data_IF_690479773398
#
_entry.id   IF_690479773398
#
_cell.length_a   1.000
_cell.length_b   1.000
_cell.length_c   1.000
_cell.angle_alpha   90.00
_cell.angle_beta   90.00
_cell.angle_gamma   90.00
#
_symmetry.space_group_name_H-M   'P 1'
#
loop_
_entity.id
_entity.type
_entity.pdbx_description
1 polymer ?
#
# COMPACT_ATOMS: atom_id res chain seq x y z
N UNK A 1 9.96 5.08 -20.15
CA UNK A 1 10.00 3.97 -19.94
C UNK A 1 8.86 3.00 -19.73
N UNK A 2 8.67 2.25 -20.62
CA UNK A 2 7.41 1.10 -20.10
C UNK A 2 7.78 -0.31 -19.18
N UNK A 3 6.71 -0.46 -18.43
CA UNK A 3 6.85 -1.01 -17.17
C UNK A 3 7.48 -2.92 -17.97
N UNK A 4 6.75 -3.12 -19.04
CA UNK A 4 7.64 -4.00 -19.86
C UNK A 4 8.94 -4.31 -20.40
N UNK A 5 9.79 -3.06 -20.40
CA UNK A 5 11.11 -2.89 -20.21
C UNK A 5 11.77 -2.97 -19.09
N UNK A 6 11.40 -2.65 -17.42
CA UNK A 6 11.60 -3.01 -16.39
C UNK A 6 11.58 -4.21 -15.97
N UNK A 7 10.34 -4.89 -16.47
CA UNK A 7 10.16 -6.62 -16.18
C UNK A 7 10.99 -7.22 -17.36
N UNK A 8 11.93 -6.99 -17.84
CA UNK A 8 12.73 -7.46 -19.10
C UNK A 8 13.24 -8.57 -18.39
N UNK A 9 13.76 -10.35 -19.44
CA UNK A 9 14.35 -11.20 -19.25
C UNK A 9 15.52 -10.84 -18.16
N UNK A 10 15.53 -11.63 -16.99
CA UNK A 10 16.19 -11.53 -15.68
C UNK A 10 16.08 -10.82 -14.47
N UNK A 11 15.32 -9.83 -15.08
CA UNK A 11 14.47 -9.25 -13.88
C UNK A 11 14.42 -10.09 -12.41
N UNK A 12 14.20 -9.89 -11.09
CA UNK A 12 13.63 -10.20 -10.70
C UNK A 12 12.57 -9.48 -9.57
N UNK A 13 11.03 -9.00 -9.52
CA UNK A 13 10.11 -8.10 -8.75
C UNK A 13 10.68 -8.67 -7.76
N UNK A 14 10.17 -7.55 -6.49
CA UNK A 14 10.29 -7.90 -5.00
C UNK A 14 9.66 -6.54 -5.01
N UNK A 15 8.89 -7.34 -3.63
CA UNK A 15 7.10 -6.26 -2.68
C UNK A 15 6.84 -7.32 -1.61
N UNK A 16 5.25 -6.39 -1.62
CA UNK A 16 4.86 -6.78 -0.35
C UNK A 16 3.39 -7.11 -0.73
N UNK A 17 2.86 -8.51 -0.62
CA UNK A 17 1.90 -8.92 -1.69
C UNK A 17 1.30 -8.28 -3.20
N UNK A 18 2.83 -8.68 -3.89
CA UNK A 18 2.64 -8.36 -5.52
C UNK A 18 1.74 -9.14 -5.86
N UNK A 19 0.93 -10.04 -5.46
CA UNK A 19 -0.35 -10.98 -5.99
C UNK A 19 -1.15 -9.64 -6.58
N UNK A 20 -1.71 -8.91 -5.47
CA UNK A 20 -2.61 -7.90 -6.07
C UNK A 20 -2.27 -6.95 -6.91
N UNK A 21 -1.02 -6.51 -6.51
CA UNK A 21 -0.74 -5.16 -7.65
C UNK A 21 -0.72 -6.02 -8.91
N UNK A 22 0.06 -6.94 -9.05
CA UNK A 22 0.18 -7.69 -10.42
C UNK A 22 -0.63 -8.07 -11.33
N UNK A 23 -2.06 -8.56 -10.15
CA UNK A 23 -3.32 -8.96 -10.56
C UNK A 23 -3.95 -7.59 -11.43
N UNK A 24 -3.84 -6.21 -10.89
CA UNK A 24 -4.48 -5.47 -11.07
C UNK A 24 -3.64 -4.37 -12.08
N UNK A 25 -2.55 -4.56 -12.34
CA UNK A 25 -1.82 -4.01 -13.39
C UNK A 25 -2.45 -5.11 -14.47
N UNK A 26 -2.49 -6.74 -14.71
CA UNK A 26 -2.63 -7.33 -15.74
C UNK A 26 -1.44 -8.11 -16.18
N UNK A 27 -0.28 -7.63 -15.03
CA UNK A 27 1.32 -8.72 -15.39
C UNK A 27 1.22 -9.79 -15.19
N UNK A 28 1.34 -10.52 -15.71
CA UNK A 28 2.12 -12.16 -14.92
C UNK A 28 3.72 -12.59 -15.58
N UNK A 29 4.47 -12.07 -14.54
CA UNK A 29 5.93 -12.28 -14.70
C UNK A 29 6.04 -13.07 -13.15
N UNK A 30 7.03 -13.78 -13.61
CA UNK A 30 7.26 -15.35 -13.07
C UNK A 30 8.15 -14.86 -11.89
N UNK A 31 9.07 -14.52 -12.13
CA UNK A 31 10.04 -13.90 -11.08
C UNK A 31 10.61 -13.09 -10.30
N UNK A 32 9.35 -13.46 -8.85
CA UNK A 32 8.74 -12.80 -7.56
C UNK A 32 8.89 -13.08 -6.64
N UNK A 33 9.88 -12.06 -5.67
CA UNK A 33 9.75 -12.39 -4.06
C UNK A 33 8.90 -11.73 -3.49
N UNK A 34 7.79 -12.22 -3.21
CA UNK A 34 6.87 -11.24 -2.40
C UNK A 34 7.52 -11.66 -1.13
N UNK A 35 7.56 -10.49 -0.11
CA UNK A 35 7.96 -10.54 1.17
C UNK A 35 6.46 -11.27 1.59
N UNK A 36 5.15 -11.01 1.95
CA UNK A 36 4.33 -11.56 2.63
C UNK A 36 4.19 -13.02 2.41
N UNK A 37 5.08 -13.77 1.66
CA UNK A 37 4.87 -15.56 1.61
C UNK A 37 6.49 -15.49 2.29
N UNK A 38 7.54 -14.78 2.36
CA UNK A 38 9.10 -15.20 2.56
C UNK A 38 8.61 -15.68 4.05
N UNK A 39 8.03 -14.70 4.90
CA UNK A 39 8.12 -14.58 5.87
C UNK A 39 6.31 -14.68 6.88
N UNK A 40 6.84 -15.65 8.55
CA UNK A 40 5.42 -16.30 7.91
C UNK A 40 5.69 -15.77 10.00
N UNK A 41 4.22 -15.85 10.66
CA UNK A 41 4.01 -15.99 11.91
C UNK A 41 4.61 -17.11 12.74
N UNK A 42 4.89 -17.24 13.95
CA UNK A 42 5.33 -18.49 14.43
C UNK A 42 3.97 -19.30 14.75
N UNK A 43 3.35 -20.24 15.15
CA UNK A 43 2.17 -20.79 15.24
C UNK A 43 1.28 -19.90 15.01
N UNK A 44 1.04 -19.97 13.87
CA UNK A 44 0.08 -19.41 13.21
C UNK A 44 -0.30 -19.77 12.03
N UNK A 45 -1.73 -19.87 11.44
CA UNK A 45 -2.29 -20.78 10.27
C UNK A 45 -1.43 -20.30 9.30
N UNK A 46 -1.12 -20.79 8.23
CA UNK A 46 -0.24 -20.21 7.12
C UNK A 46 -0.94 -19.14 5.58
N UNK A 47 -2.10 -19.45 6.20
CA UNK A 47 -3.18 -18.11 5.44
C UNK A 47 -3.04 -16.76 6.45
N UNK A 48 -2.40 -16.64 7.43
CA UNK A 48 -2.36 -15.15 8.28
C UNK A 48 -0.53 -14.98 7.66
N UNK A 49 -0.91 -13.89 6.33
CA UNK A 49 0.05 -13.01 6.75
C UNK A 49 0.63 -12.17 7.20
N UNK A 50 2.36 -11.47 7.51
CA UNK A 50 2.49 -10.41 8.25
C UNK A 50 2.14 -9.08 7.23
N UNK A 51 2.02 -8.21 8.42
CA UNK A 51 2.26 -6.45 7.12
C UNK A 51 3.13 -6.19 7.10
N UNK A 52 3.38 -5.39 6.49
CA UNK A 52 4.78 -5.19 6.00
C UNK A 52 5.14 -4.35 7.27
N UNK A 53 4.81 -3.38 7.68
CA UNK A 53 4.74 -2.51 9.02
C UNK A 53 5.66 -3.85 9.93
N UNK A 54 4.79 -5.05 10.16
CA UNK A 54 5.29 -5.87 11.61
C UNK A 54 6.56 -6.75 10.91
N UNK A 55 6.74 -7.47 9.47
CA UNK A 55 7.98 -7.68 8.66
C UNK A 55 8.82 -6.66 9.36
N UNK A 56 9.00 -5.11 9.10
CA UNK A 56 9.72 -3.87 9.43
C UNK A 56 10.20 -3.72 10.57
N UNK A 57 9.30 -3.90 11.38
CA UNK A 57 9.23 -4.09 13.13
C UNK A 57 10.01 -4.92 13.75
N UNK A 58 9.92 -6.47 13.20
CA UNK A 58 10.56 -7.80 13.83
C UNK A 58 11.52 -7.88 13.13
N UNK A 59 11.68 -7.41 11.71
CA UNK A 59 12.94 -8.01 11.08
C UNK A 59 14.36 -6.85 11.19
N UNK A 60 13.71 -5.56 10.60
CA UNK A 60 14.64 -4.17 10.84
C UNK A 60 14.66 -3.49 11.76
N UNK A 61 14.05 -3.90 12.69
CA UNK A 61 13.95 -3.24 14.21
C UNK A 61 13.28 -1.61 14.18
N UNK A 62 12.99 -1.17 12.80
CA UNK A 62 12.30 0.24 12.98
C UNK A 62 10.57 -0.02 12.89
N UNK A 63 9.81 1.16 12.77
CA UNK A 63 8.82 1.38 12.33
C UNK A 63 8.65 2.30 10.90
N UNK A 64 7.67 1.55 10.60
CA UNK A 64 7.85 1.81 9.12
C UNK A 64 6.96 3.21 8.79
N UNK A 65 5.85 3.47 9.95
CA UNK A 65 5.03 4.60 9.72
C UNK A 65 4.78 4.81 11.20
N UNK A 66 4.25 5.79 11.28
CA UNK A 66 3.97 6.39 12.76
C UNK A 66 2.12 6.26 12.50
N UNK A 67 1.67 6.23 13.63
CA UNK A 67 -0.14 5.90 13.75
C UNK A 67 -0.48 7.30 13.11
N UNK A 68 -1.16 6.79 12.24
CA UNK A 68 -2.21 8.02 10.89
C UNK A 68 -1.06 8.28 9.64
N UNK A 69 0.15 7.87 10.03
CA UNK A 69 0.22 8.15 8.25
C UNK A 69 0.26 7.77 7.12
N UNK A 70 0.23 8.54 6.19
CA UNK A 70 -0.14 8.47 4.50
C UNK A 70 0.86 6.77 4.63
N UNK A 71 0.47 6.09 3.33
CA UNK A 71 1.36 5.33 2.79
C UNK A 71 2.12 5.95 1.48
N UNK A 72 3.68 5.22 1.78
CA UNK A 72 4.13 6.33 0.55
C UNK A 72 5.00 4.56 -0.42
N UNK A 73 4.65 5.13 -1.31
CA UNK A 73 4.89 3.37 -1.85
C UNK A 73 6.26 3.07 -2.13
N UNK A 74 7.00 4.53 -2.09
CA UNK A 74 8.50 4.65 -2.29
C UNK A 74 9.12 4.09 -1.04
N UNK A 75 8.90 4.33 0.28
CA UNK A 75 9.28 3.74 1.19
C UNK A 75 8.55 2.34 1.32
N UNK A 76 7.30 1.97 0.80
CA UNK A 76 7.28 0.49 1.29
C UNK A 76 8.13 -0.55 -0.03
N UNK A 77 8.40 -0.03 -0.99
CA UNK A 77 9.04 -0.65 -1.80
C UNK A 77 10.64 -0.95 -1.30
N UNK A 78 11.13 0.26 -0.87
CA UNK A 78 12.39 0.39 -0.32
C UNK A 78 12.55 -0.71 1.06
N UNK A 79 11.16 -1.34 1.60
CA UNK A 79 11.56 -1.52 2.70
C UNK A 79 11.59 -3.30 2.64
N UNK A 80 10.37 -3.71 1.53
CA UNK A 80 10.39 -5.00 1.01
C UNK A 80 11.53 -5.31 0.21
N UNK A 81 12.56 -4.27 -0.62
CA UNK A 81 13.88 -4.84 -0.83
C UNK A 81 14.76 -4.88 0.35
N UNK A 82 14.76 -4.29 1.50
CA UNK A 82 15.56 -4.05 2.60
C UNK A 82 15.40 -5.57 3.50
N UNK A 83 14.09 -6.07 3.31
CA UNK A 83 13.36 -7.34 3.95
C UNK A 83 14.42 -8.45 3.19
N UNK A 84 14.19 -8.48 2.04
CA UNK A 84 14.91 -9.87 1.17
C UNK A 84 16.43 -9.83 1.64
N UNK A 85 16.95 -8.71 1.77
CA UNK A 85 18.11 -8.32 1.69
C UNK A 85 18.92 -9.03 2.93
N UNK A 86 17.94 -8.44 4.03
CA UNK A 86 18.22 -8.95 5.21
C UNK A 86 18.57 -10.41 5.27
N UNK A 87 17.29 -10.96 5.04
CA UNK A 87 17.30 -12.40 4.56
C UNK A 87 18.42 -13.35 3.78
N UNK A 88 18.76 -12.16 3.27
CA UNK A 88 19.53 -13.23 2.23
C UNK A 88 21.29 -12.80 2.68
N UNK A 89 21.71 -12.00 2.90
CA UNK A 89 22.77 -11.57 3.60
C UNK A 89 23.03 -11.87 4.89
N UNK A 90 22.10 -11.57 6.05
CA UNK A 90 22.17 -11.38 7.58
C UNK A 90 21.28 -13.24 7.88
N UNK A 91 20.89 -13.52 6.79
CA UNK A 91 20.57 -14.97 7.37
C UNK A 91 19.15 -14.84 8.60
N UNK A 92 18.86 -13.71 8.29
CA UNK A 92 17.54 -13.44 9.13
C UNK A 92 16.48 -14.69 9.12
N UNK A 93 15.64 -15.08 10.09
CA UNK A 93 14.81 -16.87 10.27
C UNK A 93 13.60 -15.71 9.47
N UNK A 94 12.98 -16.79 8.72
CA UNK A 94 11.30 -16.40 8.41
C UNK A 94 10.49 -16.68 9.44
N UNK A 95 10.59 -17.00 10.42
CA UNK A 95 9.58 -17.26 11.14
C UNK A 95 10.13 -16.00 12.36
N UNK A 96 8.70 -14.58 12.63
CA UNK A 96 8.73 -13.83 12.86
C UNK A 96 7.89 -14.03 14.56
N UNK A 97 7.95 -13.27 15.57
CA UNK A 97 6.88 -13.64 17.01
C UNK A 97 5.54 -12.43 16.05
N UNK A 98 4.79 -13.02 16.60
CA UNK A 98 3.25 -12.33 16.46
C UNK A 98 3.79 -11.05 17.38
N UNK A 99 3.46 -10.32 16.80
CA UNK A 99 2.99 -8.89 17.09
C UNK A 99 1.88 -8.56 17.03
N UNK A 100 1.21 -8.26 18.31
CA UNK A 100 0.03 -7.92 17.92
C UNK A 100 -0.19 -6.66 18.38
N UNK A 101 -0.58 -5.80 16.99
CA UNK A 101 -0.80 -4.63 16.49
C UNK A 101 -2.10 -4.22 17.84
N UNK A 102 -2.28 -3.30 18.55
CA UNK A 102 -3.40 -2.75 19.36
C UNK A 102 -4.32 -2.87 18.26
N UNK A 103 -5.56 -3.76 18.11
CA UNK A 103 -5.92 -3.15 16.99
C UNK A 103 -7.02 -1.81 17.42
N UNK A 104 -6.59 -0.47 16.54
CA UNK A 104 -6.98 0.27 16.14
C UNK A 104 -8.71 0.10 16.21
N UNK A 105 -9.44 0.64 17.22
CA UNK A 105 -10.83 0.56 17.05
C UNK A 105 -11.49 0.55 15.71
N UNK A 106 -12.07 0.22 15.02
CA UNK A 106 -12.80 -0.02 14.15
C UNK A 106 -13.00 1.39 13.07
N UNK A 107 -11.72 1.45 12.36
CA UNK A 107 -11.88 2.80 11.85
C UNK A 107 -13.17 2.62 10.84
N UNK A 108 -14.23 3.17 10.92
CA UNK A 108 -15.47 3.20 10.18
C UNK A 108 -14.69 3.23 8.43
N UNK A 109 -15.45 2.34 8.14
CA UNK A 109 -14.47 1.55 7.06
C UNK A 109 -14.82 3.24 5.81
N UNK A 110 -13.93 3.73 5.79
CA UNK A 110 -13.35 4.64 4.44
C UNK A 110 -13.40 4.23 2.87
N UNK A 111 -14.55 4.60 2.03
CA UNK A 111 -13.89 4.52 0.80
C UNK A 111 -13.46 5.78 0.29
N UNK A 112 -12.10 5.91 -0.01
CA UNK A 112 -11.62 6.73 -0.63
C UNK A 112 -11.47 6.95 -2.33
N UNK A 113 -12.65 8.12 -2.66
CA UNK A 113 -12.86 8.05 -4.07
C UNK A 113 -11.64 9.07 -4.65
N UNK A 114 -11.42 8.79 -5.94
CA UNK A 114 -10.38 9.75 -6.30
C UNK A 114 -10.73 10.14 -7.93
N UNK A 115 -10.34 10.98 -8.22
CA UNK A 115 -10.64 11.38 -9.67
C UNK A 115 -12.10 11.95 -9.79
N UNK A 116 -12.72 12.29 -9.23
CA UNK A 116 -14.27 13.47 -9.48
C UNK A 116 -13.93 14.45 -9.69
N UNK A 117 -14.43 14.54 -11.23
CA UNK A 117 -14.07 15.96 -11.46
C UNK A 117 -14.61 17.12 -10.45
N UNK A 118 -14.12 17.99 -10.61
CA UNK A 118 -14.17 19.46 -9.48
C UNK A 118 -15.42 20.43 -9.77
N UNK A 119 -16.19 19.82 -10.96
CA UNK A 119 -17.45 20.15 -11.32
C UNK A 119 -18.69 19.76 -10.27
N UNK A 120 -18.63 17.86 -9.50
CA UNK A 120 -19.21 17.30 -8.74
C UNK A 120 -19.52 17.76 -7.49
N UNK A 121 -20.06 18.54 -7.39
CA UNK A 121 -20.36 18.37 -5.76
C UNK A 121 -21.24 17.42 -5.11
N UNK A 122 -20.95 17.39 -3.25
CA UNK A 122 -20.61 16.46 -2.84
C UNK A 122 -22.19 16.22 -2.78
N UNK A 123 -23.52 16.46 -2.53
CA UNK A 123 -24.73 16.53 -3.37
C UNK A 123 -24.91 15.42 -4.13
N UNK A 124 -24.03 15.26 -5.03
CA UNK A 124 -24.56 14.58 -6.64
C UNK A 124 -23.66 12.81 -5.93
N UNK A 125 -22.97 12.80 -5.01
CA UNK A 125 -22.36 11.98 -4.73
C UNK A 125 -23.14 10.88 -3.93
N UNK A 126 -23.43 11.92 -2.71
CA UNK A 126 -25.03 11.37 -1.82
C UNK A 126 -25.97 10.49 -2.78
N UNK A 127 -26.36 10.83 -4.06
CA UNK A 127 -27.06 10.15 -5.08
C UNK A 127 -26.70 9.13 -5.63
N UNK A 128 -25.51 8.70 -5.22
CA UNK A 128 -24.79 7.72 -6.13
C UNK A 128 -24.61 6.59 -5.48
N UNK A 129 -23.59 6.58 -4.18
CA UNK A 129 -23.74 6.05 -3.04
C UNK A 129 -24.53 6.15 -1.96
N UNK A 130 -25.69 4.96 -2.03
CA UNK A 130 -26.62 4.60 -0.88
C UNK A 130 -26.79 4.41 0.26
N UNK A 131 -26.65 5.04 0.97
CA UNK A 131 -27.06 5.01 2.75
C UNK A 131 -26.45 6.35 3.39
N UNK A 132 -26.39 6.37 4.80
CA UNK A 132 -26.14 6.90 5.49
C UNK A 132 -24.59 7.30 5.52
N UNK A 133 -24.37 7.68 5.07
CA UNK A 133 -22.30 8.27 4.65
C UNK A 133 -22.36 9.42 4.83
N UNK A 134 -21.17 9.81 5.76
CA UNK A 134 -20.37 11.19 5.51
C UNK A 134 -19.60 11.34 4.86
N UNK A 135 -19.43 12.03 4.51
CA UNK A 135 -18.40 12.96 2.93
C UNK A 135 -17.78 14.30 3.47
N UNK A 136 -16.36 13.85 3.59
CA UNK A 136 -15.47 14.75 3.39
C UNK A 136 -14.20 14.95 2.21
N UNK A 137 -14.67 16.36 1.89
CA UNK A 137 -13.81 16.38 0.83
C UNK A 137 -12.34 17.16 1.35
N UNK A 138 -11.31 16.51 0.41
CA UNK A 138 -10.27 16.81 1.20
C UNK A 138 -9.65 17.60 -0.55
N UNK A 139 -9.48 18.74 -0.71
CA UNK A 139 -8.66 19.80 -1.88
C UNK A 139 -6.81 19.77 -1.30
N UNK A 140 -6.57 18.86 -2.27
CA UNK A 140 -5.44 19.52 -2.33
C UNK A 140 -4.35 20.31 -3.06
N UNK A 141 -4.44 21.65 -2.35
CA UNK A 141 -3.59 22.76 -2.26
C UNK A 141 -2.78 22.79 -3.30
N UNK A 142 -2.13 22.63 -4.67
CA UNK A 142 -1.15 22.56 -5.18
C UNK A 142 -0.58 24.27 -5.13
N UNK A 143 0.14 24.80 -4.55
CA UNK A 143 0.94 25.95 -4.22
C UNK A 143 1.65 26.07 -5.38
N UNK A 144 0.94 26.81 -6.83
CA UNK A 144 1.84 28.20 -7.42
C UNK A 144 3.27 28.14 -8.22
N UNK A 145 2.76 27.35 -9.48
CA UNK A 145 3.67 27.57 -11.00
C UNK A 145 2.87 28.20 -12.15
N UNK A 146 2.14 28.92 -12.51
CA UNK A 146 1.75 29.43 -13.84
C UNK A 146 1.34 28.63 -14.70
N UNK A 147 0.18 28.78 -15.12
CA UNK A 147 -0.75 28.54 -16.73
C UNK A 147 -0.15 27.07 -17.52
N UNK A 148 -0.93 26.14 -16.97
CA UNK A 148 -1.53 25.12 -17.91
C UNK A 148 -2.95 24.54 -17.49
N UNK A 149 -3.65 24.51 -17.73
CA UNK A 149 -5.36 23.67 -17.72
C UNK A 149 -5.08 22.38 -17.05
N UNK A 150 -4.39 21.37 -15.92
CA UNK A 150 -5.02 20.08 -15.19
C UNK A 150 -5.41 20.23 -14.24
N UNK A 151 -6.64 19.32 -13.88
CA UNK A 151 -7.19 18.64 -13.05
C UNK A 151 -6.76 18.84 -11.69
N UNK A 152 -7.85 19.51 -10.76
CA UNK A 152 -7.52 19.25 -9.58
C UNK A 152 -8.27 18.30 -8.95
N UNK A 153 -7.68 17.05 -8.52
CA UNK A 153 -8.23 15.84 -7.75
C UNK A 153 -8.52 16.15 -6.64
N UNK A 154 -9.80 15.83 -6.23
CA UNK A 154 -10.77 15.77 -5.12
C UNK A 154 -10.56 14.27 -4.62
N UNK A 155 -9.61 14.83 -3.43
CA UNK A 155 -10.18 13.28 -1.94
C UNK A 155 -12.02 13.20 -1.83
N UNK A 156 -12.26 12.32 -2.25
CA UNK A 156 -13.62 12.12 -1.06
C UNK A 156 -13.42 11.11 0.06
N UNK A 157 -13.89 11.36 1.20
CA UNK A 157 -13.65 10.17 1.91
C UNK A 157 -15.05 9.87 2.35
N UNK A 158 -16.19 8.88 2.09
CA UNK A 158 -16.63 8.41 2.38
C UNK A 158 -17.41 7.34 3.51
#
# INVERSE_FOLDING_TARGET
>A
MSMKKLLSHGTILIGHSLHNDLRALKIDHARVIDTSYVFKYRDQPSNRRPSLCNLCKSVLGFELRKKDSLHNCLDDACTAMKLVLAKIECGVDSIIPLVREEVQEPKVAKLLVHRIPVVVHSEELHKVIPGDITIEVKIKNLKSKELILEESVEQVEV
#
